data_IF_055994189600
#
_entry.id   IF_055994189600
#
_cell.length_a   1.000
_cell.length_b   1.000
_cell.length_c   1.000
_cell.angle_alpha   90.00
_cell.angle_beta   90.00
_cell.angle_gamma   90.00
#
_symmetry.space_group_name_H-M   'P 1'
#
loop_
_entity.id
_entity.type
_entity.pdbx_description
1 polymer ?
#
# COMPACT_ATOMS: atom_id res chain seq x y z
N UNK A 1 -12.98 -9.51 -8.21
CA UNK A 1 -14.19 -10.10 -8.85
C UNK A 1 -13.51 -10.44 -10.33
N UNK A 2 -13.65 -11.39 -10.61
CA UNK A 2 -13.25 -12.09 -12.33
C UNK A 2 -14.82 -12.46 -13.14
N UNK A 3 -15.22 -11.25 -14.12
CA UNK A 3 -16.39 -11.68 -14.77
C UNK A 3 -17.61 -11.70 -14.33
N UNK A 4 -17.75 -11.14 -12.95
CA UNK A 4 -18.52 -11.50 -11.83
C UNK A 4 -18.87 -12.73 -10.86
N UNK A 5 -18.09 -13.26 -10.74
CA UNK A 5 -17.31 -14.41 -9.99
C UNK A 5 -16.58 -13.51 -8.50
N UNK A 6 -16.74 -13.89 -7.63
CA UNK A 6 -15.63 -13.90 -6.57
C UNK A 6 -14.64 -14.66 -6.62
N UNK A 7 -13.45 -14.35 -6.79
CA UNK A 7 -12.51 -15.47 -6.84
C UNK A 7 -11.21 -15.45 -6.32
N UNK A 8 -11.18 -14.20 -5.16
CA UNK A 8 -10.32 -14.11 -4.14
C UNK A 8 -10.90 -12.74 -3.14
N UNK A 9 -10.76 -12.98 -1.60
CA UNK A 9 -10.65 -12.31 -0.86
C UNK A 9 -9.12 -11.16 -0.25
N UNK A 10 -9.60 -10.25 0.19
CA UNK A 10 -8.70 -9.74 0.81
C UNK A 10 -8.53 -8.90 1.77
N UNK A 11 -7.97 -9.53 3.05
CA UNK A 11 -8.34 -9.16 4.24
C UNK A 11 -7.29 -8.65 4.94
N UNK A 12 -7.46 -7.15 5.81
CA UNK A 12 -5.95 -6.64 6.35
C UNK A 12 -6.28 -6.68 7.73
N UNK A 13 -5.92 -7.52 8.32
CA UNK A 13 -6.03 -7.83 9.79
C UNK A 13 -5.52 -7.04 10.91
N UNK A 14 -6.48 -6.47 11.39
CA UNK A 14 -6.40 -4.90 12.26
C UNK A 14 -5.97 -5.75 13.33
N UNK A 15 -6.64 -7.05 14.19
CA UNK A 15 -6.87 -7.47 14.97
C UNK A 15 -6.80 -8.86 14.66
N UNK A 16 -6.08 -9.80 15.25
CA UNK A 16 -6.67 -10.94 15.74
C UNK A 16 -6.41 -11.71 17.22
N UNK A 17 -7.47 -12.59 17.51
CA UNK A 17 -7.75 -12.79 18.87
C UNK A 17 -8.04 -11.54 19.69
N UNK A 18 -8.47 -10.62 18.98
CA UNK A 18 -8.76 -9.13 19.61
C UNK A 18 -7.60 -8.60 20.21
N UNK A 19 -6.72 -8.85 19.75
CA UNK A 19 -4.85 -8.41 20.05
C UNK A 19 -5.37 -7.36 18.60
N UNK A 20 -4.44 -6.52 18.66
CA UNK A 20 -4.16 -5.88 17.45
C UNK A 20 -2.84 -6.20 17.12
N UNK A 21 -2.50 -6.31 15.84
CA UNK A 21 -1.70 -6.57 14.84
C UNK A 21 -0.51 -5.59 14.57
N UNK A 22 0.63 -5.84 14.98
CA UNK A 22 1.88 -5.21 14.51
C UNK A 22 3.04 -5.73 14.07
N UNK A 23 3.26 -5.91 12.49
CA UNK A 23 2.28 -5.03 11.42
C UNK A 23 1.33 -5.47 11.19
N UNK A 24 0.49 -5.06 10.78
CA UNK A 24 -0.66 -5.37 9.55
C UNK A 24 -0.70 -6.24 9.27
N UNK A 25 -1.50 -8.20 9.23
CA UNK A 25 -1.23 -8.61 8.27
C UNK A 25 -2.06 -8.61 7.26
N UNK A 26 -1.99 -9.03 5.83
CA UNK A 26 -2.39 -9.10 4.74
C UNK A 26 -2.92 -10.76 4.78
N UNK A 27 -4.26 -11.15 4.31
CA UNK A 27 -4.66 -12.62 3.79
C UNK A 27 -5.12 -12.42 2.56
N UNK A 28 -4.67 -13.50 1.50
CA UNK A 28 -5.10 -13.28 0.50
C UNK A 28 -5.59 -14.61 0.44
N UNK A 29 -7.18 -14.90 0.06
CA UNK A 29 -7.93 -15.98 0.24
C UNK A 29 -8.25 -16.28 -1.19
N UNK A 30 -7.66 -17.54 -2.00
CA UNK A 30 -7.75 -17.73 -3.02
C UNK A 30 -9.38 -18.83 -3.04
N UNK A 31 -10.19 -18.19 -4.35
CA UNK A 31 -11.45 -19.09 -4.53
C UNK A 31 -11.07 -20.43 -6.06
N UNK A 32 -10.07 -21.27 -5.28
CA UNK A 32 -9.20 -22.26 -6.39
C UNK A 32 -10.13 -22.96 -7.71
N UNK A 33 -11.44 -23.48 -7.00
CA UNK A 33 -12.52 -23.99 -7.64
C UNK A 33 -13.17 -23.06 -9.00
N UNK A 34 -13.30 -21.81 -8.34
CA UNK A 34 -13.70 -20.41 -9.48
C UNK A 34 -12.80 -20.11 -9.95
N UNK A 35 -11.96 -20.37 -9.89
CA UNK A 35 -10.53 -20.00 -10.92
C UNK A 35 -10.38 -20.86 -11.77
N UNK A 36 -10.27 -22.16 -11.74
CA UNK A 36 -10.15 -23.21 -12.47
C UNK A 36 -11.41 -23.18 -13.37
N UNK A 37 -12.70 -23.11 -12.97
CA UNK A 37 -13.43 -23.45 -14.20
C UNK A 37 -13.76 -22.00 -14.71
N UNK A 38 -12.84 -20.53 -14.39
CA UNK A 38 -12.87 -19.86 -15.81
C UNK A 38 -11.56 -20.45 -16.39
N UNK A 39 -10.40 -20.86 -15.33
CA UNK A 39 -9.34 -21.55 -16.66
C UNK A 39 -9.56 -22.16 -17.62
N UNK A 40 -10.17 -23.24 -17.81
CA UNK A 40 -11.05 -24.05 -18.23
C UNK A 40 -12.07 -24.18 -18.86
N UNK A 41 -13.06 -23.07 -19.02
CA UNK A 41 -14.35 -22.16 -19.61
C UNK A 41 -15.31 -23.17 -19.17
N UNK A 42 -15.36 -23.49 -17.79
CA UNK A 42 -16.51 -24.41 -17.35
C UNK A 42 -17.24 -23.28 -16.75
N UNK A 43 -18.91 -24.00 -16.68
CA UNK A 43 -19.65 -23.23 -16.31
C UNK A 43 -20.05 -23.62 -14.32
N UNK A 44 -20.10 -24.91 -14.22
CA UNK A 44 -20.59 -25.37 -13.44
C UNK A 44 -19.02 -26.67 -12.47
N UNK A 45 -18.80 -26.60 -11.28
CA UNK A 45 -17.94 -27.02 -10.93
C UNK A 45 -17.27 -28.40 -11.14
N UNK A 46 -18.61 -29.16 -11.26
CA UNK A 46 -18.83 -30.66 -11.29
C UNK A 46 -17.76 -31.02 -13.03
N UNK A 47 -17.67 -29.88 -13.53
CA UNK A 47 -17.06 -30.55 -15.24
C UNK A 47 -15.68 -30.00 -15.30
N UNK A 48 -14.93 -29.23 -13.97
CA UNK A 48 -13.60 -29.52 -13.75
C UNK A 48 -12.85 -30.79 -14.10
N UNK A 49 -11.77 -30.46 -15.33
CA UNK A 49 -11.06 -31.35 -14.91
C UNK A 49 -9.75 -31.63 -14.09
N UNK A 50 -9.69 -32.56 -13.22
CA UNK A 50 -8.70 -32.43 -12.22
C UNK A 50 -7.36 -32.96 -12.76
N UNK A 51 -7.36 -34.16 -13.52
CA UNK A 51 -6.04 -34.83 -13.98
C UNK A 51 -5.83 -34.73 -15.52
N UNK A 52 -6.87 -34.66 -16.37
CA UNK A 52 -6.76 -34.71 -17.59
C UNK A 52 -7.62 -36.20 -18.24
N UNK A 53 -8.35 -36.50 -17.14
CA UNK A 53 -8.67 -38.10 -17.22
C UNK A 53 -9.99 -37.94 -16.26
N UNK A 54 -9.88 -36.99 -15.07
CA UNK A 54 -11.20 -37.48 -14.33
C UNK A 54 -12.36 -36.34 -14.04
N UNK A 55 -13.19 -36.46 -14.00
CA UNK A 55 -13.63 -34.89 -13.62
C UNK A 55 -13.98 -34.27 -11.92
N UNK A 56 -14.19 -33.80 -11.55
CA UNK A 56 -13.83 -32.70 -10.20
C UNK A 56 -15.40 -33.65 -9.86
N UNK A 57 -16.32 -34.44 -10.13
CA UNK A 57 -17.66 -35.09 -10.41
C UNK A 57 -17.66 -36.41 -9.81
N UNK A 58 -16.58 -37.21 -10.64
CA UNK A 58 -16.39 -38.72 -10.49
C UNK A 58 -15.98 -38.56 -8.71
N UNK A 59 -14.51 -37.73 -8.92
CA UNK A 59 -14.13 -37.95 -7.63
C UNK A 59 -14.97 -37.20 -5.76
N UNK A 60 -15.52 -36.24 -5.95
CA UNK A 60 -16.11 -35.29 -5.32
C UNK A 60 -17.62 -35.19 -5.12
N UNK A 61 -18.46 -35.35 -6.11
CA UNK A 61 -19.79 -35.48 -5.82
C UNK A 61 -20.23 -36.68 -4.92
N UNK A 62 -20.01 -37.60 -4.78
CA UNK A 62 -20.23 -39.03 -3.67
C UNK A 62 -20.15 -38.21 -2.00
N UNK A 63 -18.93 -38.08 -1.90
CA UNK A 63 -18.62 -37.30 -0.61
C UNK A 63 -19.26 -36.12 -0.23
N UNK A 64 -19.49 -34.97 -1.34
CA UNK A 64 -20.52 -33.86 -0.70
C UNK A 64 -22.00 -34.80 -0.86
N UNK A 65 -22.30 -35.31 -1.65
CA UNK A 65 -23.16 -35.60 -1.16
C UNK A 65 -24.04 -36.31 0.05
N UNK A 66 -23.04 -36.81 0.95
CA UNK A 66 -23.26 -37.61 1.82
C UNK A 66 -22.73 -36.80 3.02
N UNK A 67 -22.39 -35.55 2.95
CA UNK A 67 -21.77 -34.64 3.74
C UNK A 67 -23.09 -33.91 3.98
N UNK A 68 -23.76 -33.16 2.80
CA UNK A 68 -24.98 -32.52 2.69
C UNK A 68 -26.27 -33.54 3.52
N UNK A 69 -26.37 -34.82 3.36
CA UNK A 69 -27.31 -35.59 3.21
C UNK A 69 -27.09 -35.66 5.50
N UNK A 70 -25.91 -35.70 5.29
CA UNK A 70 -25.63 -35.64 7.08
C UNK A 70 -25.77 -34.44 7.67
N UNK A 71 -24.76 -33.38 7.46
CA UNK A 71 -24.94 -32.15 8.04
C UNK A 71 -26.64 -31.57 7.52
N UNK A 72 -27.21 -31.55 7.42
CA UNK A 72 -28.56 -31.04 6.61
C UNK A 72 -29.77 -32.18 7.48
N UNK A 73 -29.26 -33.18 7.50
CA UNK A 73 -30.79 -34.08 7.86
C UNK A 73 -30.24 -35.13 9.26
N UNK A 74 -29.16 -36.04 9.21
CA UNK A 74 -28.83 -37.33 9.73
C UNK A 74 -28.26 -36.88 11.28
N UNK A 75 -27.23 -35.35 11.50
CA UNK A 75 -26.57 -35.26 12.34
C UNK A 75 -27.22 -35.20 13.46
N UNK A 76 -26.94 -35.95 14.45
CA UNK A 76 -27.34 -36.10 15.75
C UNK A 76 -27.22 -34.69 16.99
N UNK A 77 -28.56 -33.68 17.06
CA UNK A 77 -28.66 -32.71 17.53
C UNK A 77 -27.75 -32.75 18.92
N UNK A 78 -28.44 -34.31 19.51
CA UNK A 78 -27.87 -33.87 21.26
C UNK A 78 -26.33 -34.66 21.51
N UNK A 79 -26.05 -35.27 20.47
CA UNK A 79 -24.83 -35.69 20.65
C UNK A 79 -23.49 -34.68 20.26
N UNK A 80 -24.35 -33.67 19.50
CA UNK A 80 -23.39 -32.89 18.74
C UNK A 80 -23.10 -31.92 20.12
N UNK A 81 -24.46 -31.54 20.72
CA UNK A 81 -24.42 -30.64 21.87
C UNK A 81 -23.34 -31.04 22.95
N UNK A 82 -23.54 -32.21 23.15
CA UNK A 82 -22.29 -33.14 24.10
C UNK A 82 -21.01 -32.79 23.81
N UNK A 83 -20.42 -32.88 22.61
CA UNK A 83 -19.26 -32.88 21.63
C UNK A 83 -18.98 -31.30 21.78
N UNK A 84 -19.70 -30.26 21.76
CA UNK A 84 -19.33 -29.11 21.84
C UNK A 84 -19.07 -28.83 23.12
N UNK A 85 -19.77 -29.09 24.13
CA UNK A 85 -19.41 -29.34 25.63
C UNK A 85 -18.06 -29.64 26.57
N UNK A 86 -17.59 -30.80 25.55
CA UNK A 86 -16.86 -31.88 25.87
C UNK A 86 -15.48 -30.87 25.42
N UNK A 87 -15.69 -30.66 23.76
CA UNK A 87 -14.49 -29.82 23.62
C UNK A 87 -14.74 -28.17 23.86
N UNK A 88 -15.67 -27.54 24.91
CA UNK A 88 -15.40 -26.35 25.06
C UNK A 88 -14.75 -26.87 26.45
N UNK A 89 -14.70 -27.91 27.52
CA UNK A 89 -14.37 -28.11 28.94
C UNK A 89 -12.82 -28.38 28.64
N UNK A 90 -12.45 -29.33 27.40
CA UNK A 90 -11.37 -29.61 27.26
C UNK A 90 -10.28 -28.53 26.97
N UNK A 91 -10.86 -27.32 25.79
CA UNK A 91 -10.14 -25.70 25.14
C UNK A 91 -9.79 -25.59 27.13
N UNK A 92 -10.76 -25.15 27.93
CA UNK A 92 -10.85 -24.44 29.27
C UNK A 92 -9.83 -25.19 29.88
N UNK A 93 -9.99 -26.71 30.00
CA UNK A 93 -8.76 -27.30 30.88
C UNK A 93 -7.30 -26.85 29.89
N UNK A 94 -7.10 -26.87 28.71
CA UNK A 94 -5.92 -26.80 27.95
C UNK A 94 -5.24 -25.43 28.32
N UNK A 95 -6.49 -24.06 28.19
CA UNK A 95 -6.20 -22.62 28.76
C UNK A 95 -5.65 -22.72 29.96
N UNK A 96 -6.37 -23.39 30.52
CA UNK A 96 -6.03 -23.27 32.69
C UNK A 96 -4.84 -23.82 33.03
N UNK A 97 -4.09 -24.43 32.34
CA UNK A 97 -2.77 -25.45 32.01
C UNK A 97 -1.56 -24.54 31.24
N UNK A 98 -1.94 -23.74 30.38
CA UNK A 98 -1.16 -22.75 29.41
C UNK A 98 -0.68 -23.37 28.44
N UNK A 99 -0.93 -24.43 27.84
CA UNK A 99 -1.10 -25.21 26.75
C UNK A 99 -1.78 -25.12 25.44
N UNK A 100 -1.30 -24.02 24.81
CA UNK A 100 -1.67 -23.33 23.53
C UNK A 100 -2.00 -24.20 22.44
N UNK A 101 -1.39 -24.78 22.26
CA UNK A 101 -2.11 -25.80 20.67
C UNK A 101 -2.75 -26.69 20.78
N UNK A 102 -3.03 -27.54 22.29
CA UNK A 102 -4.33 -28.55 22.54
C UNK A 102 -5.08 -28.01 22.53
N UNK A 103 -5.33 -26.57 23.29
CA UNK A 103 -6.35 -25.48 23.13
C UNK A 103 -6.99 -25.12 22.28
N UNK A 104 -6.07 -24.90 21.27
CA UNK A 104 -6.32 -24.12 19.94
C UNK A 104 -7.45 -24.97 18.80
N UNK A 105 -6.82 -26.15 19.37
CA UNK A 105 -7.68 -27.66 18.68
C UNK A 105 -8.84 -27.67 18.98
N UNK A 106 -9.36 -28.08 20.46
CA UNK A 106 -9.96 -28.19 20.72
C UNK A 106 -11.11 -27.00 20.27
N UNK A 107 -10.54 -25.88 20.51
CA UNK A 107 -11.53 -24.52 19.78
C UNK A 107 -11.62 -24.66 18.47
N UNK A 108 -11.28 -25.38 17.73
CA UNK A 108 -11.69 -25.71 15.89
C UNK A 108 -12.42 -26.39 16.06
N UNK A 109 -12.65 -27.80 16.44
CA UNK A 109 -13.29 -28.81 16.92
C UNK A 109 -14.51 -28.26 17.47
N UNK A 110 -14.63 -27.69 18.42
CA UNK A 110 -15.61 -26.33 18.92
C UNK A 110 -16.70 -25.78 18.22
N UNK A 111 -15.55 -24.87 17.13
CA UNK A 111 -16.02 -23.93 16.13
C UNK A 111 -16.60 -24.97 15.06
N UNK A 112 -16.20 -25.94 14.81
CA UNK A 112 -16.69 -27.33 13.28
C UNK A 112 -17.96 -27.93 13.97
N UNK A 113 -17.76 -28.20 15.06
CA UNK A 113 -19.46 -28.83 16.23
C UNK A 113 -20.64 -27.79 16.10
N UNK A 114 -20.25 -26.09 15.91
CA UNK A 114 -21.25 -25.39 15.98
C UNK A 114 -21.58 -25.12 14.96
N UNK A 115 -20.68 -25.39 13.82
CA UNK A 115 -20.97 -24.84 12.63
C UNK A 115 -22.60 -26.24 11.80
N UNK A 116 -21.95 -27.63 12.17
CA UNK A 116 -23.05 -29.22 12.05
C UNK A 116 -24.37 -28.98 12.93
N UNK A 117 -24.14 -27.90 14.18
CA UNK A 117 -25.29 -27.67 14.79
C UNK A 117 -25.90 -26.48 14.32
N UNK A 118 -25.37 -25.94 13.39
CA UNK A 118 -26.14 -24.85 12.72
C UNK A 118 -26.90 -25.23 11.38
N UNK A 119 -26.16 -25.86 10.51
CA UNK A 119 -26.71 -26.40 9.64
C UNK A 119 -27.78 -27.10 9.84
N UNK A 120 -27.95 -27.93 11.00
CA UNK A 120 -29.45 -28.73 11.22
C UNK A 120 -30.16 -27.84 11.80
N UNK A 121 -30.26 -26.56 11.62
CA UNK A 121 -31.25 -25.94 12.20
C UNK A 121 -31.25 -26.05 13.73
N UNK A 122 -30.66 -26.45 14.52
CA UNK A 122 -31.23 -26.79 15.99
C UNK A 122 -30.43 -25.55 16.45
N UNK A 123 -30.32 -24.23 16.40
CA UNK A 123 -29.37 -23.33 17.08
C UNK A 123 -30.58 -22.29 16.88
N UNK A 124 -31.15 -21.72 17.95
CA UNK A 124 -32.25 -20.56 17.62
C UNK A 124 -31.10 -19.05 17.51
N UNK A 125 -31.58 -18.04 17.31
CA UNK A 125 -30.79 -16.92 17.61
C UNK A 125 -29.99 -16.44 18.67
N UNK A 126 -30.72 -16.07 19.45
CA UNK A 126 -29.86 -16.11 20.80
C UNK A 126 -28.88 -17.00 21.43
N UNK A 127 -29.22 -18.32 21.07
CA UNK A 127 -28.41 -19.19 21.46
C UNK A 127 -27.28 -19.53 20.51
N UNK A 128 -27.25 -18.80 19.47
CA UNK A 128 -26.14 -18.46 18.39
C UNK A 128 -25.16 -17.27 18.91
N UNK A 129 -25.78 -16.09 19.45
CA UNK A 129 -25.11 -15.45 19.82
C UNK A 129 -24.58 -15.90 20.86
N UNK A 130 -24.60 -16.75 21.98
CA UNK A 130 -23.96 -17.44 23.46
C UNK A 130 -22.77 -18.78 22.53
N UNK A 131 -23.10 -19.16 21.89
CA UNK A 131 -22.22 -19.95 21.25
C UNK A 131 -20.81 -19.45 20.27
N UNK A 132 -21.32 -17.68 19.56
CA UNK A 132 -19.97 -17.07 19.29
C UNK A 132 -19.41 -16.42 20.34
N UNK A 133 -20.16 -15.75 21.28
CA UNK A 133 -19.73 -15.54 22.65
C UNK A 133 -18.62 -16.59 23.37
N UNK A 134 -18.72 -17.60 23.48
CA UNK A 134 -17.97 -18.62 24.05
C UNK A 134 -16.65 -19.04 23.62
N UNK A 135 -17.10 -19.39 21.53
CA UNK A 135 -15.34 -19.38 21.20
C UNK A 135 -15.00 -17.96 21.29
N UNK A 136 -15.42 -16.92 20.60
CA UNK A 136 -14.55 -15.62 20.79
C UNK A 136 -13.47 -15.42 22.41
N UNK A 137 -14.24 -16.05 23.53
CA UNK A 137 -13.83 -15.96 24.76
C UNK A 137 -12.66 -16.86 24.81
N UNK A 138 -12.46 -17.90 24.13
CA UNK A 138 -11.43 -18.95 24.25
C UNK A 138 -10.24 -18.66 23.02
N UNK A 139 -10.92 -18.43 22.02
CA UNK A 139 -10.15 -17.73 20.89
C UNK A 139 -8.83 -16.88 21.45
N UNK A 140 -9.59 -15.86 22.22
CA UNK A 140 -9.06 -14.69 22.70
C UNK A 140 -7.72 -15.11 24.15
N UNK A 141 -8.40 -16.06 24.98
CA UNK A 141 -7.18 -16.78 25.54
C UNK A 141 -6.22 -17.54 25.23
N UNK A 142 -6.86 -17.72 23.74
CA UNK A 142 -5.54 -18.80 23.34
C UNK A 142 -4.48 -18.10 22.88
N UNK A 143 -5.25 -16.94 22.14
CA UNK A 143 -4.13 -16.07 21.51
C UNK A 143 -3.43 -15.04 22.83
N UNK A 144 -4.26 -14.52 23.98
CA UNK A 144 -3.17 -14.11 24.66
C UNK A 144 -2.17 -15.12 25.42
N UNK A 145 -2.74 -16.52 25.80
CA UNK A 145 -1.52 -16.95 26.12
C UNK A 145 -0.46 -17.58 25.28
N UNK A 146 -0.48 -17.96 23.32
CA UNK A 146 0.19 -17.56 22.67
C UNK A 146 1.04 -16.54 23.04
N UNK A 147 0.78 -15.32 22.72
CA UNK A 147 1.87 -14.04 23.01
C UNK A 147 2.50 -14.15 24.19
N UNK A 148 1.94 -14.58 25.59
CA UNK A 148 2.82 -14.49 26.49
C UNK A 148 3.87 -15.87 26.58
N UNK A 149 3.52 -16.97 26.03
CA UNK A 149 4.33 -18.07 25.53
C UNK A 149 5.60 -17.06 24.66
N UNK A 150 5.66 -16.72 23.59
CA UNK A 150 6.40 -16.12 22.81
C UNK A 150 7.04 -14.94 23.72
N UNK A 151 6.24 -14.04 24.36
CA UNK A 151 6.86 -13.09 25.26
C UNK A 151 8.18 -13.69 26.26
N UNK A 152 7.54 -15.00 26.96
CA UNK A 152 8.52 -15.90 27.78
C UNK A 152 9.95 -16.62 27.20
N UNK A 153 10.06 -16.60 25.74
CA UNK A 153 10.79 -17.03 24.73
C UNK A 153 11.48 -15.67 24.11
N UNK A 154 11.57 -15.10 24.47
CA UNK A 154 12.19 -13.32 24.42
C UNK A 154 11.76 -13.28 22.75
N UNK A 155 10.81 -13.50 21.92
CA UNK A 155 10.11 -13.63 20.86
C UNK A 155 10.92 -14.03 19.94
N UNK A 156 11.61 -14.88 19.38
CA UNK A 156 12.60 -16.10 19.35
C UNK A 156 12.68 -15.90 17.72
N UNK A 157 11.58 -15.37 17.30
CA UNK A 157 11.45 -15.12 15.59
C UNK A 157 11.51 -13.71 14.97
N UNK A 158 11.19 -12.94 15.97
CA UNK A 158 11.68 -11.55 15.55
C UNK A 158 12.91 -11.37 15.38
N UNK A 159 13.52 -11.07 14.18
CA UNK A 159 14.89 -10.56 13.76
C UNK A 159 15.44 -9.48 14.97
N UNK A 160 16.52 -9.79 15.63
CA UNK A 160 17.36 -8.87 16.19
C UNK A 160 16.33 -7.54 16.88
N UNK A 161 15.50 -8.01 18.04
CA UNK A 161 15.63 -6.63 19.28
C UNK A 161 14.34 -5.95 19.17
N UNK A 162 13.63 -5.46 17.80
CA UNK A 162 12.49 -4.63 17.90
C UNK A 162 11.09 -5.39 19.00
N UNK A 163 11.26 -6.04 19.80
CA UNK A 163 10.76 -5.24 21.07
C UNK A 163 9.93 -3.88 20.74
N UNK A 164 9.07 -3.81 19.91
CA UNK A 164 8.00 -2.43 19.99
C UNK A 164 7.46 -2.05 20.90
N UNK A 165 7.88 -1.55 21.34
CA UNK A 165 6.87 -1.04 22.92
C UNK A 165 5.88 0.24 22.05
N UNK A 166 4.75 0.41 22.61
CA UNK A 166 3.32 0.74 22.75
C UNK A 166 2.52 1.13 21.35
N UNK A 167 1.24 0.91 21.66
CA UNK A 167 0.67 1.18 20.25
C UNK A 167 -0.08 2.66 20.14
N UNK A 168 0.48 3.37 18.27
CA UNK A 168 0.71 4.75 18.58
C UNK A 168 1.22 5.17 18.08
N UNK A 169 2.56 5.37 17.58
CA UNK A 169 3.48 5.66 16.85
C UNK A 169 3.65 4.67 15.83
N UNK A 170 3.50 5.24 14.10
CA UNK A 170 4.02 4.66 13.16
C UNK A 170 5.27 5.18 13.20
N UNK A 171 6.40 3.89 13.04
CA UNK A 171 7.84 4.86 12.80
C UNK A 171 7.62 4.31 11.50
N UNK A 172 8.02 5.10 10.53
CA UNK A 172 7.76 5.40 8.99
C UNK A 172 9.59 4.46 9.33
N UNK A 173 9.14 3.16 8.57
CA UNK A 173 10.48 2.48 8.29
C UNK A 173 11.71 3.33 7.71
N UNK A 174 12.54 3.74 8.58
CA UNK A 174 13.82 4.09 8.40
C UNK A 174 14.45 2.93 7.59
N UNK A 175 14.75 2.25 6.48
CA UNK A 175 15.56 1.75 6.11
C UNK A 175 16.69 2.98 5.69
N UNK A 176 17.73 3.14 6.65
CA UNK A 176 18.36 3.91 6.81
C UNK A 176 19.83 3.31 5.99
N UNK A 177 19.59 1.93 5.07
CA UNK A 177 20.82 2.04 4.43
C UNK A 177 20.35 3.15 2.86
N UNK A 178 21.14 4.07 2.82
CA UNK A 178 21.19 5.42 1.72
C UNK A 178 21.65 4.20 0.61
N UNK A 179 21.27 3.98 -0.22
CA UNK A 179 21.59 3.56 -1.38
C UNK A 179 22.97 4.34 -1.81
N UNK A 180 24.30 4.76 -1.69
CA UNK A 180 25.40 4.57 -2.08
C UNK A 180 25.16 5.78 -3.16
N UNK A 181 25.03 7.21 -3.05
CA UNK A 181 24.64 7.79 -4.55
C UNK A 181 25.83 7.44 -5.35
N UNK A 182 24.80 6.76 -6.63
CA UNK A 182 26.36 6.13 -8.11
C UNK A 182 26.64 7.50 -8.54
N UNK A 183 27.81 7.92 -7.56
CA UNK A 183 28.78 9.03 -9.20
C UNK A 183 28.03 10.24 -8.70
N UNK A 184 28.44 11.26 -8.94
CA UNK A 184 27.79 12.72 -9.46
C UNK A 184 27.30 12.66 -11.14
N UNK A 185 26.46 12.86 -11.58
CA UNK A 185 25.86 12.52 -12.62
C UNK A 185 26.21 13.73 -13.42
N UNK A 186 27.03 13.45 -14.43
CA UNK A 186 27.72 14.55 -14.76
C UNK A 186 26.74 14.60 -16.70
N UNK A 187 26.40 13.84 -17.52
CA UNK A 187 26.06 13.69 -18.71
C UNK A 187 24.45 13.02 -18.43
N UNK A 188 23.73 13.44 -19.79
CA UNK A 188 22.63 13.13 -19.81
C UNK A 188 22.64 11.73 -19.76
N UNK A 189 21.67 11.26 -18.44
CA UNK A 189 21.31 9.70 -18.54
C UNK A 189 19.75 9.33 -18.42
N UNK A 190 19.39 8.03 -18.31
CA UNK A 190 17.51 7.63 -18.65
C UNK A 190 17.36 7.58 -17.26
N UNK A 191 16.29 7.73 -16.86
CA UNK A 191 15.73 7.81 -15.55
C UNK A 191 14.45 6.93 -15.65
N UNK A 192 14.10 6.15 -15.07
CA UNK A 192 12.82 4.81 -14.73
C UNK A 192 12.47 5.34 -13.45
N UNK A 193 10.95 5.29 -13.73
CA UNK A 193 10.24 5.38 -12.45
C UNK A 193 8.99 4.29 -12.31
N UNK A 194 8.97 3.86 -11.56
CA UNK A 194 8.09 2.46 -11.23
C UNK A 194 7.42 2.64 -10.48
N UNK A 195 5.83 2.24 -10.26
CA UNK A 195 4.99 2.30 -9.34
C UNK A 195 4.16 1.06 -9.72
N UNK A 196 4.82 0.65 -8.58
CA UNK A 196 4.33 -0.74 -7.94
C UNK A 196 2.31 -1.06 -7.68
N UNK A 197 1.51 -1.53 -8.15
CA UNK A 197 0.26 -1.89 -7.26
C UNK A 197 0.24 -3.26 -7.72
N UNK A 198 -1.11 -3.91 -6.47
CA UNK A 198 -1.57 -5.62 -6.87
C UNK A 198 -2.32 -5.72 -7.99
N UNK A 199 -3.26 -4.92 -8.02
CA UNK A 199 -4.12 -4.94 -9.10
C UNK A 199 -5.07 -3.76 -9.44
N UNK A 200 -4.17 -2.75 -10.52
CA UNK A 200 -5.60 -1.42 -10.83
C UNK A 200 -6.15 -2.23 -11.71
N UNK A 201 -7.47 -1.99 -12.01
CA UNK A 201 -8.63 -2.07 -12.73
C UNK A 201 -8.15 -1.48 -14.10
N UNK A 202 -8.50 -2.13 -15.03
CA UNK A 202 -7.88 -1.68 -16.44
C UNK A 202 -8.17 -0.32 -17.05
N UNK A 203 -9.39 0.09 -16.84
CA UNK A 203 -9.39 1.33 -16.94
C UNK A 203 -8.61 2.58 -16.13
N UNK A 204 -8.22 2.37 -15.06
CA UNK A 204 -7.52 3.05 -14.32
C UNK A 204 -5.94 2.93 -14.17
N UNK A 205 -5.73 1.89 -14.97
CA UNK A 205 -4.10 1.82 -15.70
C UNK A 205 -4.31 2.79 -17.11
N UNK A 206 -5.31 2.74 -17.92
CA UNK A 206 -5.20 3.54 -19.37
C UNK A 206 -5.17 5.08 -18.56
N UNK A 207 -5.90 4.87 -17.78
CA UNK A 207 -6.13 7.08 -17.35
C UNK A 207 -5.07 7.11 -15.96
N UNK A 208 -4.05 6.50 -16.01
CA UNK A 208 -3.01 6.01 -14.76
C UNK A 208 -1.61 6.62 -15.66
N UNK A 209 -1.60 5.78 -17.08
CA UNK A 209 -0.59 6.63 -18.20
C UNK A 209 -0.64 7.45 -18.54
N UNK A 210 -2.15 8.02 -18.72
CA UNK A 210 -2.14 9.30 -19.50
C UNK A 210 -1.56 10.54 -18.54
N UNK A 211 -2.24 10.46 -17.40
CA UNK A 211 -2.02 11.21 -16.13
C UNK A 211 -0.29 11.25 -15.76
N UNK A 212 0.37 10.37 -15.40
CA UNK A 212 1.70 10.05 -15.53
C UNK A 212 2.18 10.97 -17.08
N UNK A 213 1.80 10.39 -17.89
CA UNK A 213 2.80 11.15 -18.83
C UNK A 213 2.94 12.92 -19.20
N UNK A 214 1.57 13.10 -19.14
CA UNK A 214 1.01 14.83 -19.05
C UNK A 214 1.55 15.46 -17.70
N UNK A 215 1.85 15.11 -16.47
CA UNK A 215 2.15 15.61 -15.14
C UNK A 215 3.95 15.50 -15.33
N UNK A 216 4.31 14.35 -15.32
CA UNK A 216 5.72 14.28 -15.43
C UNK A 216 6.30 15.11 -16.54
N UNK A 217 5.80 15.14 -18.24
CA UNK A 217 6.35 16.22 -18.71
C UNK A 217 6.02 17.45 -18.20
N UNK A 218 5.43 18.05 -17.71
CA UNK A 218 4.56 19.33 -17.30
C UNK A 218 6.11 19.74 -15.67
N UNK A 219 5.94 18.64 -15.28
CA UNK A 219 7.16 19.02 -13.45
C UNK A 219 8.59 19.05 -14.17
N UNK A 220 8.96 17.82 -15.08
CA UNK A 220 10.18 18.05 -15.73
C UNK A 220 10.22 19.57 -16.71
N UNK A 221 9.44 19.98 -17.84
CA UNK A 221 9.31 21.26 -18.13
C UNK A 221 9.65 22.31 -17.01
N UNK A 222 8.94 22.52 -15.98
CA UNK A 222 8.93 23.47 -14.66
C UNK A 222 10.35 23.55 -14.41
N UNK A 223 10.57 22.15 -14.09
CA UNK A 223 12.13 22.65 -13.68
C UNK A 223 13.34 22.24 -14.16
N UNK A 224 12.94 22.75 -15.83
CA UNK A 224 13.47 23.32 -16.49
C UNK A 224 15.00 22.13 -16.98
N UNK A 225 14.56 20.87 -16.83
CA UNK A 225 15.18 19.87 -17.47
C UNK A 225 14.87 19.20 -18.74
N UNK A 226 15.56 19.47 -19.10
CA UNK A 226 15.63 18.45 -20.51
C UNK A 226 15.61 17.30 -20.94
N UNK A 227 15.16 16.42 -21.50
CA UNK A 227 15.21 15.42 -21.72
C UNK A 227 14.82 15.01 -23.49
N UNK A 228 15.29 13.72 -23.96
CA UNK A 228 15.06 13.33 -25.32
C UNK A 228 13.69 12.69 -25.88
N UNK A 229 13.07 11.99 -25.24
CA UNK A 229 12.10 10.91 -24.91
C UNK A 229 11.24 10.66 -23.73
N UNK A 230 10.12 10.78 -23.10
CA UNK A 230 9.02 10.38 -22.06
C UNK A 230 8.08 9.17 -22.31
N UNK A 231 8.47 8.06 -21.96
CA UNK A 231 7.60 6.85 -22.61
C UNK A 231 6.84 6.64 -21.33
N UNK A 232 5.61 6.39 -21.11
CA UNK A 232 4.78 5.56 -20.56
C UNK A 232 4.01 4.68 -20.54
N UNK A 233 4.35 3.10 -20.02
CA UNK A 233 3.46 2.15 -20.24
C UNK A 233 3.06 1.45 -18.83
N UNK A 234 2.02 0.42 -19.09
CA UNK A 234 1.87 -0.05 -17.89
C UNK A 234 1.00 -1.54 -18.21
N UNK A 235 0.82 -1.82 -16.76
CA UNK A 235 0.40 -3.51 -16.61
C UNK A 235 -0.83 -2.81 -15.44
N UNK A 236 -1.57 -3.96 -15.00
CA UNK A 236 -2.59 -3.68 -13.89
C UNK A 236 -1.77 -3.95 -12.43
N UNK A 237 -0.07 -4.58 -12.88
CA UNK A 237 0.34 -4.34 -11.24
C UNK A 237 1.33 -3.54 -10.82
N UNK A 238 1.96 -2.53 -12.18
CA UNK A 238 3.02 -1.49 -12.88
C UNK A 238 2.56 -0.56 -13.60
N UNK A 239 2.98 0.54 -13.23
CA UNK A 239 3.00 1.94 -14.31
C UNK A 239 4.34 1.98 -14.18
N UNK A 240 4.66 2.78 -15.44
CA UNK A 240 6.46 2.67 -15.67
C UNK A 240 6.88 4.02 -16.19
N UNK A 241 7.44 4.83 -16.23
CA UNK A 241 7.79 6.22 -16.60
C UNK A 241 9.62 6.11 -17.25
N UNK A 242 9.50 6.29 -18.14
CA UNK A 242 11.00 6.02 -18.74
C UNK A 242 10.94 7.18 -19.41
N UNK A 243 12.23 8.10 -19.20
CA UNK A 243 12.77 9.43 -19.36
C UNK A 243 13.86 8.91 -20.35
N UNK A 244 14.18 9.41 -21.34
CA UNK A 244 15.66 9.14 -21.87
C UNK A 244 16.37 10.57 -22.20
N UNK A 245 17.52 10.58 -22.01
CA UNK A 245 18.67 11.24 -22.18
C UNK A 245 18.35 12.53 -20.89
N UNK A 246 18.02 12.42 -19.89
CA UNK A 246 17.27 13.36 -18.68
C UNK A 246 18.60 14.06 -18.26
N UNK A 247 18.85 15.47 -18.64
CA UNK A 247 19.99 16.30 -18.10
C UNK A 247 20.20 16.24 -17.13
N UNK A 248 21.24 16.42 -16.69
CA UNK A 248 22.41 16.36 -15.06
C UNK A 248 22.00 17.34 -14.20
N UNK A 249 21.44 18.69 -15.02
CA UNK A 249 21.28 19.58 -14.52
C UNK A 249 20.27 20.59 -15.04
N UNK A 250 19.23 21.33 -14.09
CA UNK A 250 18.44 22.39 -14.89
C UNK A 250 18.86 23.65 -15.72
N UNK A 251 18.45 24.16 -16.58
CA UNK A 251 19.07 24.81 -17.25
C UNK A 251 19.30 26.01 -15.99
N UNK A 252 19.98 27.16 -16.37
CA UNK A 252 20.62 27.97 -15.90
C UNK A 252 19.49 29.04 -15.83
N UNK A 253 18.99 30.20 -15.00
CA UNK A 253 17.72 31.31 -15.63
C UNK A 253 18.47 32.43 -15.10
N UNK A 254 18.08 33.21 -16.25
CA UNK A 254 18.36 35.20 -16.29
C UNK A 254 17.05 35.59 -15.97
N UNK A 255 17.05 35.97 -14.71
CA UNK A 255 16.03 36.75 -14.02
C UNK A 255 16.32 38.55 -14.49
N UNK A 256 15.70 38.78 -14.98
CA UNK A 256 15.93 40.53 -15.31
C UNK A 256 14.71 40.96 -15.00
N UNK A 257 14.85 42.25 -14.05
CA UNK A 257 13.96 42.83 -13.37
C UNK A 257 14.26 44.56 -13.67
N UNK A 258 13.09 45.21 -14.41
CA UNK A 258 13.67 46.82 -14.84
C UNK A 258 13.04 47.25 -13.33
N UNK A 259 14.08 48.28 -13.44
CA UNK A 259 14.44 49.12 -12.21
C UNK A 259 14.32 51.07 -12.31
N UNK A 260 13.85 51.82 -12.01
CA UNK A 260 13.83 53.02 -12.13
C UNK A 260 14.33 53.18 -13.67
N UNK A 261 14.51 54.75 -14.03
CA UNK A 261 14.91 55.51 -15.16
C UNK A 261 16.37 55.94 -14.73
N UNK A 262 17.41 56.25 -15.84
CA UNK A 262 18.78 56.54 -15.03
C UNK A 262 18.82 57.43 -14.83
N UNK A 263 18.37 58.40 -15.10
CA UNK A 263 17.81 59.77 -14.34
C UNK A 263 17.34 59.76 -13.20
N UNK A 264 16.93 58.64 -12.43
CA UNK A 264 16.08 58.80 -11.18
C UNK A 264 17.20 57.61 -10.68
N UNK A 265 18.45 57.01 -11.14
CA UNK A 265 19.10 56.20 -10.74
C UNK A 265 20.49 56.46 -10.48
N UNK A 266 20.60 57.79 -11.08
CA UNK A 266 22.34 57.88 -10.69
C UNK A 266 21.64 59.83 -10.76
N UNK A 267 22.71 60.22 -9.79
CA UNK A 267 22.82 61.62 -10.28
C UNK A 267 23.48 62.67 -10.85
N UNK A 268 23.82 63.62 -10.77
CA UNK A 268 24.49 64.29 -11.76
C UNK A 268 26.01 64.24 -11.61
N UNK A 269 26.56 63.53 -10.83
CA UNK A 269 27.45 63.51 -10.47
C UNK A 269 27.99 61.42 -10.84
N UNK A 270 27.07 61.27 -11.35
CA UNK A 270 26.68 59.69 -11.55
C UNK A 270 27.02 58.43 -10.18
N UNK A 271 26.69 59.65 -9.07
CA UNK A 271 26.40 58.64 -7.66
C UNK A 271 25.10 58.06 -8.00
N UNK A 272 24.92 56.49 -7.64
CA UNK A 272 23.30 55.92 -6.85
C UNK A 272 23.06 56.56 -5.76
N UNK A 273 21.11 56.86 -6.52
CA UNK A 273 20.49 57.81 -5.78
C UNK A 273 19.79 56.40 -4.52
N UNK A 274 19.15 57.04 -3.94
CA UNK A 274 18.85 55.79 -2.70
C UNK A 274 17.53 55.54 -3.80
N UNK A 275 16.75 55.25 -4.51
CA UNK A 275 15.99 54.98 -5.23
C UNK A 275 16.96 53.46 -6.32
N UNK A 276 17.92 54.32 -6.41
CA UNK A 276 18.79 52.54 -7.16
C UNK A 276 19.21 51.77 -5.92
N UNK A 277 19.62 51.99 -4.44
CA UNK A 277 20.28 51.64 -3.77
C UNK A 277 18.87 50.85 -2.94
N UNK A 278 17.81 51.32 -3.15
CA UNK A 278 16.23 50.28 -2.06
C UNK A 278 15.72 49.69 -3.75
N UNK A 279 16.20 49.50 -5.39
CA UNK A 279 15.96 49.00 -5.66
C UNK A 279 17.03 47.68 -5.92
N UNK A 280 18.37 48.01 -5.74
CA UNK A 280 19.16 46.95 -5.93
C UNK A 280 19.05 46.00 -4.23
N UNK A 281 19.00 47.03 -3.29
CA UNK A 281 18.81 46.07 -1.93
C UNK A 281 17.34 45.11 -1.98
N UNK A 282 16.05 45.90 -2.72
CA UNK A 282 14.89 45.00 -2.82
C UNK A 282 15.56 43.69 -4.05
N UNK A 283 16.38 43.71 -4.60
CA UNK A 283 16.43 42.53 -6.08
C UNK A 283 18.03 41.32 -5.17
N UNK A 284 18.47 41.66 -4.16
CA UNK A 284 19.21 41.20 -3.61
C UNK A 284 20.86 41.06 -4.11
N UNK A 285 20.62 42.61 -4.78
CA UNK A 285 22.15 42.58 -5.85
C UNK A 285 22.99 43.60 -5.39
N UNK A 286 24.30 43.99 -5.44
CA UNK A 286 25.03 45.04 -5.18
C UNK A 286 24.74 46.16 -6.22
N UNK A 287 24.34 47.98 -5.90
CA UNK A 287 23.96 48.67 -7.20
C UNK A 287 25.01 48.60 -7.81
N UNK A 288 26.31 48.54 -7.74
CA UNK A 288 27.16 48.13 -8.81
C UNK A 288 27.24 47.18 -9.72
N UNK A 289 26.22 46.14 -9.43
CA UNK A 289 25.97 44.94 -10.01
C UNK A 289 24.60 45.35 -11.01
N UNK A 290 24.20 46.80 -11.00
CA UNK A 290 23.01 46.83 -12.15
C UNK A 290 23.41 47.03 -13.50
N UNK A 291 22.88 46.60 -14.22
CA UNK A 291 23.18 46.95 -15.86
C UNK A 291 22.05 48.01 -16.49
N UNK A 292 22.91 48.54 -17.44
CA UNK A 292 22.08 50.03 -17.58
C UNK A 292 21.50 49.50 -19.37
N UNK A 293 20.17 49.72 -19.30
CA UNK A 293 19.75 49.24 -20.71
C UNK A 293 18.52 50.56 -20.76
N UNK A 294 18.17 51.20 -22.25
CA UNK A 294 16.92 51.58 -23.08
C UNK A 294 16.57 52.57 -21.76
N UNK A 295 17.38 53.36 -21.34
CA UNK A 295 17.42 54.33 -20.50
C UNK A 295 16.65 54.36 -18.51
N UNK A 296 16.88 52.48 -18.85
CA UNK A 296 16.49 52.25 -17.05
C UNK A 296 17.90 51.38 -16.95
N UNK A 297 17.76 50.98 -15.16
CA UNK A 297 18.28 50.08 -14.59
C UNK A 297 17.76 48.66 -14.54
N UNK A 298 18.58 47.72 -14.59
CA UNK A 298 18.29 46.80 -14.77
C UNK A 298 19.08 45.27 -13.50
N UNK A 299 18.47 44.56 -12.96
CA UNK A 299 19.08 44.15 -11.67
C UNK A 299 18.73 42.39 -12.74
N UNK A 300 19.87 42.07 -12.39
CA UNK A 300 20.27 40.49 -14.33
C UNK A 300 20.46 39.72 -12.40
N UNK A 301 20.14 38.68 -12.23
CA UNK A 301 20.26 37.70 -11.61
C UNK A 301 20.39 36.37 -12.38
N UNK A 302 21.72 35.70 -11.92
CA UNK A 302 21.78 34.36 -12.47
C UNK A 302 21.65 33.54 -11.35
N UNK A 303 20.16 32.71 -11.70
CA UNK A 303 19.61 31.48 -10.72
C UNK A 303 20.97 30.11 -10.91
N UNK A 304 21.64 29.53 -10.91
CA UNK A 304 22.66 28.84 -10.67
C UNK A 304 21.52 26.96 -11.11
N UNK A 305 21.34 26.35 -11.75
CA UNK A 305 20.27 25.33 -11.97
C UNK A 305 21.07 24.37 -10.94
N UNK A 306 19.66 23.47 -10.39
CA UNK A 306 19.89 22.48 -9.36
C UNK A 306 20.84 21.03 -9.95
N UNK A 307 21.49 20.29 -9.28
CA UNK A 307 21.47 19.04 -9.90
C UNK A 307 20.24 18.72 -10.24
N UNK A 308 19.76 17.34 -11.04
CA UNK A 308 18.88 16.61 -11.26
C UNK A 308 18.60 15.66 -10.07
N UNK A 309 19.99 14.68 -9.89
CA UNK A 309 19.46 14.17 -8.51
C UNK A 309 19.03 15.04 -7.25
N UNK A 310 19.04 16.24 -7.28
CA UNK A 310 18.67 17.06 -6.38
C UNK A 310 17.15 17.25 -6.19
N UNK A 311 16.37 17.30 -7.60
CA UNK A 311 15.55 18.31 -7.85
C UNK A 311 14.22 16.69 -8.24
N UNK A 312 14.89 15.39 -8.33
CA UNK A 312 14.26 14.60 -9.23
C UNK A 312 13.27 14.01 -8.16
N UNK A 313 13.62 13.94 -6.94
CA UNK A 313 12.93 13.15 -5.78
C UNK A 313 11.83 14.12 -5.52
N UNK A 314 11.75 15.25 -5.74
CA UNK A 314 10.88 16.38 -4.99
C UNK A 314 9.67 16.33 -6.11
N UNK A 315 10.17 16.16 -7.59
CA UNK A 315 9.33 15.71 -8.49
C UNK A 315 8.38 14.36 -8.48
N UNK A 316 9.43 13.54 -7.90
CA UNK A 316 8.73 12.43 -7.95
C UNK A 316 6.92 12.55 -7.26
N UNK A 317 7.51 12.70 -5.89
CA UNK A 317 6.20 13.18 -5.02
C UNK A 317 5.41 13.93 -5.26
N UNK A 318 5.63 15.02 -6.14
CA UNK A 318 4.94 16.15 -6.60
C UNK A 318 3.93 15.43 -7.66
N UNK A 319 4.67 14.54 -8.47
CA UNK A 319 3.84 13.89 -9.66
C UNK A 319 3.08 12.81 -8.93
N UNK A 320 3.47 12.18 -7.38
CA UNK A 320 2.63 11.31 -7.17
C UNK A 320 1.01 11.70 -6.14
N UNK A 321 1.59 12.63 -5.92
CA UNK A 321 0.55 13.95 -5.15
C UNK A 321 -0.74 14.18 -6.00
N UNK A 322 0.15 14.31 -7.48
CA UNK A 322 -0.62 15.02 -8.61
C UNK A 322 -1.99 13.96 -9.41
N UNK A 323 -1.65 12.64 -8.73
CA UNK A 323 -2.57 11.63 -9.49
C UNK A 323 -4.08 11.39 -8.71
N UNK A 324 -4.64 11.32 -9.65
CA UNK A 324 -6.40 11.37 -9.41
C UNK A 324 -6.68 10.42 -10.04
N UNK A 325 -7.58 9.41 -8.68
CA UNK A 325 -8.17 7.71 -9.44
C UNK A 325 -9.60 8.27 -8.59
N UNK A 326 -10.71 7.52 -9.77
CA UNK A 326 -12.05 7.18 -9.58
C UNK A 326 -12.06 6.97 -7.88
N UNK A 327 -11.06 6.23 -7.06
CA UNK A 327 -11.32 5.81 -5.95
C UNK A 327 -10.21 6.00 -5.25
N UNK A 328 -9.63 6.28 -4.53
CA UNK A 328 -8.95 6.51 -3.74
C UNK A 328 -8.96 5.82 -2.12
N UNK A 329 -8.08 4.57 -1.83
CA UNK A 329 -7.69 4.23 -0.36
C UNK A 329 -6.63 4.87 0.22
N UNK A 330 -6.84 5.21 1.34
CA UNK A 330 -5.71 5.64 2.18
C UNK A 330 -5.48 4.76 3.28
N UNK A 331 -4.00 4.88 3.17
CA UNK A 331 -3.53 3.71 4.38
C UNK A 331 -2.67 5.02 5.58
N UNK A 332 -3.43 4.23 6.52
CA UNK A 332 -2.74 4.98 7.98
C UNK A 332 -3.96 6.62 8.31
N UNK A 333 -4.63 6.70 7.74
CA UNK A 333 -5.59 7.75 8.07
C UNK A 333 -6.55 7.13 8.59
N UNK A 334 -6.78 6.72 9.87
CA UNK A 334 -7.81 6.28 10.67
C UNK A 334 -9.40 7.53 10.30
N UNK A 335 -10.11 7.28 10.07
CA UNK A 335 -11.52 8.34 9.70
C UNK A 335 -11.98 8.46 11.17
#
# INVERSE_FOLDING_TARGET
WLDGQEITQFTYFQQSGSLPLDPVSVEITYGLDRIVMYLQNKRQVWDIDVDGVHSFDEIYRPAEVEHCVYNFELADVDRLKQLYEIYQAEAQACIARGLVIPAHDFVLRQSHTFNLLDARGAIGVTERAKFFADMRRQARAVSELYVKQRETEEFPWLANGEATSAPGTSAAVTDTSEPEATGQVTAPQDFLLELGSEELPPQDVGEGIEQISRNLADLLQAAKLTYTDLRVTGTTRRLVAHVTGLSPMQTDEVVEKRGPALDRAFDEAGNPTKAAAGFARGQGVDVSELETRDKYVYAVKRVAGRPTTAVLPELCVQLLDGLRWRKTMRWNSSN
#
